data_IF_509821920902
#
_entry.id   IF_509821920902
#
_cell.length_a   1.000
_cell.length_b   1.000
_cell.length_c   1.000
_cell.angle_alpha   90.00
_cell.angle_beta   90.00
_cell.angle_gamma   90.00
#
_symmetry.space_group_name_H-M   'P 1'
#
loop_
_entity.id
_entity.type
_entity.pdbx_description
1 polymer ?
#
# COMPACT_ATOMS: atom_id res chain seq x y z
N UNK A 1 9.42 25.09 -17.48
CA UNK A 1 9.18 24.11 -17.11
C UNK A 1 7.71 23.79 -16.85
N UNK A 2 7.33 22.43 -16.86
CA UNK A 2 5.76 22.39 -16.82
C UNK A 2 5.76 22.08 -15.30
N UNK A 3 4.57 22.67 -14.42
CA UNK A 3 4.80 23.00 -12.98
C UNK A 3 4.01 21.61 -12.48
N UNK A 4 3.22 20.91 -13.12
CA UNK A 4 2.65 19.35 -13.22
C UNK A 4 3.69 18.27 -13.11
N UNK A 5 4.56 18.41 -14.11
CA UNK A 5 5.97 17.81 -14.26
C UNK A 5 6.39 17.51 -12.84
N UNK A 6 6.51 18.97 -12.49
CA UNK A 6 7.68 18.71 -11.08
C UNK A 6 7.04 18.44 -9.93
N UNK A 7 5.16 18.33 -9.96
CA UNK A 7 4.55 17.98 -8.92
C UNK A 7 4.79 16.64 -8.90
N UNK A 8 4.37 15.65 -9.75
CA UNK A 8 4.52 14.23 -10.29
C UNK A 8 6.08 13.72 -10.31
N UNK A 9 6.85 14.05 -10.30
CA UNK A 9 8.14 14.47 -9.92
C UNK A 9 8.36 13.78 -8.21
N UNK A 10 7.99 14.66 -7.68
CA UNK A 10 8.03 14.99 -6.16
C UNK A 10 7.15 14.05 -5.31
N UNK A 11 6.22 13.67 -6.87
CA UNK A 11 5.32 12.48 -5.78
C UNK A 11 5.97 11.03 -5.86
N UNK A 12 6.29 10.84 -7.22
CA UNK A 12 7.33 9.50 -7.40
C UNK A 12 8.18 9.40 -6.96
N UNK A 13 8.88 10.35 -6.52
CA UNK A 13 10.41 9.88 -5.52
C UNK A 13 10.42 9.58 -4.19
N UNK A 14 9.08 10.34 -3.56
CA UNK A 14 8.15 10.14 -2.02
C UNK A 14 7.44 8.49 -2.24
N UNK A 15 6.84 7.74 -3.30
CA UNK A 15 6.36 6.72 -3.46
C UNK A 15 7.84 5.54 -3.10
N UNK A 16 8.63 5.87 -4.49
CA UNK A 16 9.80 5.09 -4.11
C UNK A 16 10.72 5.33 -3.13
N UNK A 17 11.12 6.48 -2.64
CA UNK A 17 11.83 6.16 -1.47
C UNK A 17 10.94 5.23 -0.12
N UNK A 18 9.77 5.61 -0.32
CA UNK A 18 8.64 4.84 0.98
C UNK A 18 8.85 3.47 0.76
N UNK A 19 8.93 3.01 -0.77
CA UNK A 19 9.20 1.43 -1.53
C UNK A 19 10.37 1.01 -1.17
N UNK A 20 11.33 2.01 -1.30
CA UNK A 20 12.88 1.21 -0.49
C UNK A 20 12.91 1.27 0.84
N UNK A 21 12.40 2.14 1.68
CA UNK A 21 12.07 1.90 2.73
C UNK A 21 11.69 1.12 3.66
N UNK A 22 10.55 0.68 3.43
CA UNK A 22 9.84 -0.52 3.47
C UNK A 22 10.43 -1.69 3.07
N UNK A 23 11.07 -2.28 1.79
CA UNK A 23 11.78 -3.06 1.35
C UNK A 23 13.06 -3.61 2.48
N UNK A 24 13.49 -2.45 2.42
CA UNK A 24 15.28 -2.44 3.23
C UNK A 24 14.60 -2.72 5.16
N UNK A 25 13.43 -2.17 6.00
CA UNK A 25 12.69 -2.86 6.94
C UNK A 25 12.51 -3.97 6.94
N UNK A 26 12.03 -4.31 6.39
CA UNK A 26 10.82 -5.84 5.95
C UNK A 26 11.97 -7.07 5.41
N UNK A 27 12.68 -6.65 4.18
CA UNK A 27 13.74 -7.86 3.48
C UNK A 27 12.48 -8.38 3.36
N UNK A 28 13.02 -9.65 2.75
CA UNK A 28 12.54 -10.46 2.06
C UNK A 28 11.58 -11.73 2.75
N UNK A 29 10.79 -12.45 2.33
CA UNK A 29 9.62 -13.25 2.94
C UNK A 29 8.51 -12.66 3.92
N UNK A 30 7.79 -12.08 3.74
CA UNK A 30 6.42 -11.71 4.26
C UNK A 30 5.34 -11.73 2.72
N UNK A 31 4.49 -11.73 3.10
CA UNK A 31 3.02 -11.93 2.52
C UNK A 31 3.00 -10.08 1.72
N UNK A 32 2.94 -10.73 0.88
CA UNK A 32 2.38 -8.92 -0.24
C UNK A 32 1.43 -8.26 0.71
N UNK A 33 0.51 -8.44 1.26
CA UNK A 33 0.16 -7.94 2.25
C UNK A 33 0.75 -6.65 3.69
N UNK A 34 1.58 -7.24 3.90
CA UNK A 34 2.19 -6.77 4.50
C UNK A 34 3.32 -5.66 4.14
N UNK A 35 3.74 -6.06 2.95
CA UNK A 35 4.50 -4.83 2.29
C UNK A 35 3.15 -3.54 1.91
N UNK A 36 2.32 -4.08 1.09
CA UNK A 36 1.38 -3.14 1.18
C UNK A 36 0.94 -1.86 2.37
N UNK A 37 0.85 -3.11 3.52
CA UNK A 37 0.06 -2.28 4.61
C UNK A 37 1.31 -1.47 5.01
N UNK A 38 2.56 -1.50 4.70
CA UNK A 38 3.74 -1.00 5.24
C UNK A 38 4.10 -0.05 4.48
N UNK A 39 3.82 0.24 3.13
CA UNK A 39 4.17 0.93 2.29
C UNK A 39 3.12 2.52 2.65
N UNK A 40 1.21 1.82 2.52
CA UNK A 40 0.57 2.65 2.86
C UNK A 40 0.54 3.56 4.11
N UNK A 41 1.33 2.60 4.89
CA UNK A 41 2.01 3.39 6.26
C UNK A 41 2.87 4.41 6.29
N UNK A 42 3.75 4.15 5.54
CA UNK A 42 4.87 5.05 4.94
C UNK A 42 4.72 5.92 4.17
N UNK A 43 4.02 6.01 3.33
CA UNK A 43 3.19 6.89 2.16
C UNK A 43 2.41 8.03 3.25
N UNK A 44 1.33 7.68 4.04
CA UNK A 44 0.89 8.18 4.45
C UNK A 44 1.38 8.82 5.73
N UNK A 45 2.70 8.42 6.15
CA UNK A 45 3.74 9.33 7.65
C UNK A 45 3.87 10.40 6.45
N UNK A 46 4.03 10.54 5.18
CA UNK A 46 4.45 11.70 4.54
C UNK A 46 3.65 12.80 3.61
N UNK A 47 2.27 12.47 4.39
CA UNK A 47 1.14 13.33 4.36
C UNK A 47 0.64 12.99 2.55
N UNK A 48 0.73 12.34 1.88
CA UNK A 48 0.32 11.77 0.94
C UNK A 48 -1.28 10.76 1.25
N UNK A 49 -2.05 11.77 0.88
CA UNK A 49 -3.35 10.44 0.47
C UNK A 49 -3.38 9.20 -0.40
N UNK A 50 -3.08 8.38 0.34
CA UNK A 50 -2.77 7.10 -0.25
C UNK A 50 -4.04 6.49 -0.25
N UNK A 51 -5.26 6.73 -1.83
CA UNK A 51 -5.91 5.88 -1.70
C UNK A 51 -5.84 4.41 -2.47
N UNK A 52 -5.50 3.30 -1.82
CA UNK A 52 -4.93 1.86 -2.22
C UNK A 52 -5.91 1.41 -2.86
N UNK A 53 -6.69 2.27 -4.37
CA UNK A 53 -7.32 2.08 -5.77
C UNK A 53 -7.09 0.18 -6.28
N UNK A 54 -6.21 -0.79 -5.36
CA UNK A 54 -6.27 -2.04 -5.06
C UNK A 54 -7.99 -2.85 -4.88
N UNK A 55 -8.43 -2.63 -6.01
CA UNK A 55 -9.74 -3.17 -5.64
C UNK A 55 -9.45 -4.99 -5.59
N UNK A 56 -9.65 -5.44 -4.74
CA UNK A 56 -10.12 -6.74 -4.33
C UNK A 56 -9.16 -8.22 -4.81
N UNK A 57 -7.90 -8.27 -4.14
CA UNK A 57 -7.90 -10.07 -4.07
C UNK A 57 -9.36 -10.10 -3.06
N UNK A 58 -10.15 -11.56 -3.41
CA UNK A 58 -10.97 -12.08 -3.27
C UNK A 58 -11.84 -11.49 -1.60
N UNK A 59 -13.01 -11.67 -1.83
CA UNK A 59 -13.82 -11.22 -0.39
C UNK A 59 -13.50 -13.19 0.06
N UNK A 60 -12.70 -13.64 0.33
CA UNK A 60 -12.61 -14.92 1.24
C UNK A 60 -12.59 -14.56 2.79
N UNK A 61 -13.59 -13.74 3.12
CA UNK A 61 -14.01 -13.76 4.77
C UNK A 61 -15.53 -13.49 4.88
N UNK A 62 -16.23 -14.02 4.33
CA UNK A 62 -17.48 -14.09 4.51
C UNK A 62 -18.26 -15.50 4.57
N UNK A 63 -17.76 -16.56 4.48
CA UNK A 63 -18.25 -17.83 4.51
C UNK A 63 -17.61 -18.54 5.57
N UNK A 64 -17.40 -17.77 6.82
CA UNK A 64 -16.58 -18.62 7.84
C UNK A 64 -17.98 -18.18 8.66
N UNK A 65 -19.39 -17.14 8.46
CA UNK A 65 -20.10 -17.15 9.18
C UNK A 65 -21.45 -17.89 8.99
N UNK A 66 -21.34 -19.02 8.37
CA UNK A 66 -22.90 -19.47 7.54
C UNK A 66 -22.90 -20.74 8.25
N UNK A 67 -21.91 -21.00 9.00
CA UNK A 67 -21.82 -23.07 9.56
C UNK A 67 -22.66 -22.87 11.38
N UNK A 68 -23.09 -22.02 11.37
CA UNK A 68 -23.52 -22.22 13.03
C UNK A 68 -25.36 -21.54 13.08
N UNK A 69 -26.10 -21.76 11.66
CA UNK A 69 -27.61 -21.94 11.98
C UNK A 69 -27.80 -23.29 11.16
N UNK A 70 -28.80 -24.08 12.03
CA UNK A 70 -29.22 -25.25 11.35
C UNK A 70 -28.37 -26.57 12.00
#
# INVERSE_FOLDING_TARGET
>A
MNADQQRLNQITERIIGGAFTVSNTLGCGFLEKVYENALAHELRKTGLTVCLLLNFGHPKLEVRRIVHAF
#
